data_IF_394520088554
#
_entry.id   IF_394520088554
#
_cell.length_a   1.000
_cell.length_b   1.000
_cell.length_c   1.000
_cell.angle_alpha   90.00
_cell.angle_beta   90.00
_cell.angle_gamma   90.00
#
_symmetry.space_group_name_H-M   'P 1'
#
loop_
_entity.id
_entity.type
_entity.pdbx_description
1 polymer ?
#
# COMPACT_ATOMS: atom_id res chain seq x y z
N UNK A 1 -42.78 -17.36 60.26
CA UNK A 1 -43.25 -17.77 58.81
C UNK A 1 -42.78 -16.26 58.22
N UNK A 2 -41.44 -16.26 57.87
CA UNK A 2 -41.48 -14.79 56.77
C UNK A 2 -41.40 -14.36 55.28
N UNK A 3 -42.35 -13.47 55.04
CA UNK A 3 -42.55 -13.71 53.07
C UNK A 3 -41.04 -13.88 52.50
N UNK A 4 -41.14 -14.24 51.38
CA UNK A 4 -39.57 -13.88 51.05
C UNK A 4 -39.31 -12.89 49.97
N UNK A 5 -38.47 -11.98 49.96
CA UNK A 5 -38.44 -10.58 49.13
C UNK A 5 -38.13 -11.52 47.86
N UNK A 6 -38.90 -11.47 46.93
CA UNK A 6 -38.37 -11.23 45.55
C UNK A 6 -38.04 -10.28 45.10
N UNK A 7 -36.13 -10.03 45.17
CA UNK A 7 -35.67 -9.31 44.36
C UNK A 7 -35.12 -9.32 42.75
N UNK A 8 -36.01 -8.53 41.77
CA UNK A 8 -36.09 -8.69 40.20
C UNK A 8 -34.09 -8.32 40.02
N UNK A 9 -33.37 -9.50 39.57
CA UNK A 9 -32.32 -9.09 38.75
C UNK A 9 -32.53 -7.97 37.56
N UNK A 10 -31.94 -6.88 37.53
CA UNK A 10 -32.05 -6.35 35.77
C UNK A 10 -31.46 -6.68 35.10
N UNK A 11 -32.25 -7.22 34.32
CA UNK A 11 -31.46 -8.43 32.98
C UNK A 11 -30.27 -7.35 32.17
N UNK A 12 -29.65 -8.18 32.50
CA UNK A 12 -28.51 -7.23 31.70
C UNK A 12 -28.77 -7.01 29.90
N UNK A 13 -28.79 -6.46 29.67
CA UNK A 13 -28.61 -5.80 27.77
C UNK A 13 -27.40 -5.86 27.50
N UNK A 14 -27.42 -6.81 27.34
CA UNK A 14 -26.20 -7.60 26.15
C UNK A 14 -26.71 -7.49 25.18
N UNK A 15 -26.41 -5.97 23.67
CA UNK A 15 -27.17 -6.15 22.83
C UNK A 15 -27.27 -4.59 22.48
N UNK A 16 -27.23 -3.67 23.24
CA UNK A 16 -26.66 -2.39 22.65
C UNK A 16 -25.33 -1.91 21.82
N UNK A 17 -25.94 -2.44 20.74
CA UNK A 17 -24.53 -1.71 19.55
C UNK A 17 -24.46 -0.46 20.24
N UNK A 18 -23.31 0.14 20.55
CA UNK A 18 -22.85 0.78 20.48
C UNK A 18 -22.90 1.85 19.25
N UNK A 19 -23.95 2.67 18.58
CA UNK A 19 -23.99 3.24 17.21
C UNK A 19 -23.10 4.22 17.66
N UNK A 20 -22.68 5.13 18.65
CA UNK A 20 -21.71 6.14 18.94
C UNK A 20 -20.53 5.86 18.57
N UNK A 21 -19.93 4.99 19.53
CA UNK A 21 -18.59 4.20 19.04
C UNK A 21 -18.46 3.50 17.81
N UNK A 22 -19.37 2.92 17.22
CA UNK A 22 -18.92 2.78 15.81
C UNK A 22 -19.14 3.83 14.57
N UNK A 23 -19.73 5.01 14.90
CA UNK A 23 -20.13 5.77 14.20
C UNK A 23 -18.27 6.62 14.34
N UNK A 24 -18.07 7.30 15.85
CA UNK A 24 -16.64 7.35 15.70
C UNK A 24 -15.33 7.04 15.23
N UNK A 25 -15.67 5.30 15.48
CA UNK A 25 -14.64 5.03 14.60
C UNK A 25 -14.42 4.98 13.28
N UNK A 26 -15.45 4.86 12.38
CA UNK A 26 -15.90 5.43 11.34
C UNK A 26 -15.10 6.78 10.72
N UNK A 27 -15.83 7.54 11.24
CA UNK A 27 -15.47 8.98 11.26
C UNK A 27 -13.07 9.23 11.68
N UNK A 28 -13.22 8.62 12.64
CA UNK A 28 -11.41 8.79 12.84
C UNK A 28 -11.60 7.64 11.71
N UNK A 29 -11.06 6.80 11.20
CA UNK A 29 -11.01 5.79 10.12
C UNK A 29 -10.57 7.21 8.56
N UNK A 30 -12.52 7.60 8.55
CA UNK A 30 -12.40 8.80 7.76
C UNK A 30 -11.11 9.43 7.57
N UNK A 31 -11.37 10.40 8.79
CA UNK A 31 -10.09 11.41 9.06
C UNK A 31 -8.50 10.71 8.58
N UNK A 32 -8.30 9.83 9.34
CA UNK A 32 -7.24 9.41 8.65
C UNK A 32 -6.95 9.23 7.15
N UNK A 33 -7.81 8.41 6.36
CA UNK A 33 -7.57 8.34 5.28
C UNK A 33 -7.94 9.68 4.15
N UNK A 34 -8.29 10.55 5.04
CA UNK A 34 -8.64 12.07 4.29
C UNK A 34 -7.32 12.34 5.35
N UNK A 35 -6.43 12.27 5.72
CA UNK A 35 -5.34 13.14 6.20
C UNK A 35 -4.62 12.49 5.55
N UNK A 36 -4.07 10.78 4.88
CA UNK A 36 -3.48 10.69 3.98
C UNK A 36 -3.39 10.70 2.77
N UNK A 37 -4.41 11.06 2.46
CA UNK A 37 -4.59 12.02 0.75
C UNK A 37 -4.30 13.02 0.95
N UNK A 38 -4.41 14.28 2.07
CA UNK A 38 -3.74 15.62 1.99
C UNK A 38 -2.07 15.44 2.15
N UNK A 39 -1.68 14.42 2.91
CA UNK A 39 -0.24 14.66 3.24
C UNK A 39 0.55 14.61 2.04
N UNK A 40 -0.19 13.85 0.43
CA UNK A 40 0.36 14.02 -0.89
C UNK A 40 0.41 14.42 -1.80
N UNK A 41 0.58 16.22 -2.27
CA UNK A 41 0.40 16.50 -2.85
C UNK A 41 1.37 16.44 -4.04
N UNK A 42 0.87 16.05 -5.28
CA UNK A 42 1.05 15.87 -6.45
C UNK A 42 1.41 14.48 -7.12
N UNK A 43 0.27 13.49 -7.69
CA UNK A 43 0.41 13.09 -8.80
C UNK A 43 -0.99 12.36 -8.85
N UNK A 44 -1.52 11.85 -9.60
CA UNK A 44 -2.63 11.05 -10.06
C UNK A 44 -2.28 9.50 -9.79
N UNK A 45 -3.31 9.08 -8.77
CA UNK A 45 -3.42 7.66 -8.59
C UNK A 45 -2.58 6.61 -8.10
N UNK A 46 -1.70 7.42 -7.24
CA UNK A 46 -0.79 6.23 -6.36
C UNK A 46 -1.72 6.35 -4.96
N UNK A 47 -2.27 5.15 -5.37
CA UNK A 47 -2.71 4.56 -3.61
C UNK A 47 -2.23 4.22 -2.44
N UNK A 48 -1.99 3.87 -0.97
CA UNK A 48 -0.91 4.21 -0.09
C UNK A 48 0.36 3.58 -0.54
N UNK A 49 1.57 4.22 -0.03
CA UNK A 49 2.85 3.96 -0.41
C UNK A 49 3.17 2.53 0.51
N UNK A 50 2.36 2.06 1.68
CA UNK A 50 2.38 0.72 2.20
C UNK A 50 1.42 -0.15 1.88
N UNK A 51 1.13 -1.02 1.66
CA UNK A 51 -0.38 -1.92 1.83
C UNK A 51 0.05 -3.23 2.88
N UNK A 52 -0.90 -3.79 3.33
CA UNK A 52 -0.77 -5.29 3.73
C UNK A 52 -1.72 -5.99 2.62
N UNK A 53 -1.08 -7.18 2.38
CA UNK A 53 -1.58 -7.95 1.46
C UNK A 53 -1.92 -9.67 1.99
N UNK A 54 -2.82 -9.98 1.66
CA UNK A 54 -3.78 -10.98 2.18
C UNK A 54 -3.72 -12.32 0.74
N UNK A 55 -3.60 -13.60 1.40
CA UNK A 55 -3.97 -14.13 0.11
C UNK A 55 -5.93 -14.12 -1.01
N UNK A 56 -6.21 -13.47 -0.40
CA UNK A 56 -7.71 -13.01 -0.98
C UNK A 56 -7.16 -11.62 -1.84
N UNK A 57 -6.64 -10.68 -1.45
CA UNK A 57 -6.03 -9.44 -1.67
C UNK A 57 -5.23 -9.21 -2.66
N UNK A 58 -4.36 -10.30 -3.13
CA UNK A 58 -3.06 -10.39 -3.65
C UNK A 58 -3.23 -10.33 -4.89
N UNK A 59 -3.87 -10.91 -5.96
CA UNK A 59 -4.31 -10.42 -6.72
C UNK A 59 -4.76 -9.14 -7.37
N UNK A 60 -5.41 -8.31 -6.59
CA UNK A 60 -5.52 -7.03 -7.03
C UNK A 60 -4.40 -6.34 -6.15
N UNK A 61 -3.99 -6.13 -4.71
CA UNK A 61 -2.87 -5.20 -5.00
C UNK A 61 -1.66 -5.54 -5.19
N UNK A 62 -1.11 -6.96 -5.75
CA UNK A 62 0.36 -6.92 -6.10
C UNK A 62 -0.10 -7.11 -7.73
N UNK A 63 -0.82 -8.12 -8.16
CA UNK A 63 -0.57 -8.47 -9.35
C UNK A 63 -1.10 -7.57 -10.47
N UNK A 64 -2.56 -6.93 -10.06
CA UNK A 64 -3.14 -5.95 -10.79
C UNK A 64 -2.53 -4.61 -10.98
N UNK A 65 -2.07 -4.41 -9.75
CA UNK A 65 -1.35 -2.92 -9.47
C UNK A 65 0.23 -3.38 -10.25
N UNK A 66 0.81 -4.15 -10.34
CA UNK A 66 2.22 -3.74 -10.86
C UNK A 66 1.60 -4.27 -12.41
N UNK A 67 0.81 -4.16 -12.58
CA UNK A 67 0.85 -3.82 -14.16
C UNK A 67 0.94 -2.72 -15.03
N UNK A 68 0.93 -1.54 -13.52
CA UNK A 68 0.68 -0.23 -13.84
C UNK A 68 2.19 0.63 -13.05
N UNK A 69 2.68 0.02 -11.99
CA UNK A 69 3.74 0.31 -11.01
C UNK A 69 4.36 -0.93 -10.16
N UNK A 70 5.60 -0.72 -10.40
CA UNK A 70 6.42 -2.00 -9.28
C UNK A 70 6.15 -1.80 -8.13
N UNK A 71 5.60 -3.39 -7.61
CA UNK A 71 5.22 -3.36 -6.22
C UNK A 71 6.67 -4.52 -5.70
N UNK A 72 7.08 -3.40 -4.68
CA UNK A 72 7.79 -3.90 -3.63
C UNK A 72 7.28 -5.02 -2.52
N UNK A 73 7.49 -6.39 -2.63
CA UNK A 73 6.76 -7.44 -1.87
C UNK A 73 7.80 -7.79 -0.54
N UNK A 74 7.08 -7.06 0.48
CA UNK A 74 8.36 -7.58 1.42
C UNK A 74 7.62 -9.02 2.34
N UNK A 75 8.13 -10.07 2.20
CA UNK A 75 7.68 -11.43 3.15
C UNK A 75 8.07 -11.41 4.62
N UNK A 76 7.37 -11.58 5.28
CA UNK A 76 7.68 -10.83 6.74
C UNK A 76 6.86 -11.62 7.51
N UNK A 77 7.07 -12.10 8.81
CA UNK A 77 6.79 -12.62 10.53
C UNK A 77 6.71 -12.21 11.59
N UNK A 78 5.47 -12.46 12.42
CA UNK A 78 5.63 -11.42 13.52
C UNK A 78 6.65 -12.09 14.80
N UNK A 79 7.45 -13.62 14.50
CA UNK A 79 8.50 -13.46 15.11
C UNK A 79 9.66 -13.90 14.26
N UNK A 80 10.20 -13.04 13.24
CA UNK A 80 11.13 -12.74 12.57
C UNK A 80 12.20 -11.60 12.89
N UNK A 81 12.96 -11.82 14.03
CA UNK A 81 13.99 -10.31 14.52
C UNK A 81 14.61 -9.98 13.51
N UNK A 82 15.03 -10.27 12.47
CA UNK A 82 15.27 -9.92 11.39
C UNK A 82 14.36 -8.94 10.04
N UNK A 83 13.65 -9.07 9.80
CA UNK A 83 12.17 -8.62 9.66
C UNK A 83 11.57 -7.04 9.86
N UNK A 84 11.75 -7.26 11.36
CA UNK A 84 11.35 -6.02 12.73
C UNK A 84 13.05 -5.26 12.48
N UNK A 85 13.43 -5.27 11.58
CA UNK A 85 14.98 -4.72 11.17
C UNK A 85 14.58 -3.96 9.83
N UNK A 86 14.34 -4.91 9.34
CA UNK A 86 14.01 -4.48 7.59
C UNK A 86 12.95 -3.93 7.01
N UNK A 87 11.70 -4.18 7.98
CA UNK A 87 10.79 -3.52 7.26
C UNK A 87 10.26 -2.39 7.64
N UNK A 88 10.67 -1.78 8.54
CA UNK A 88 10.91 -0.07 8.60
C UNK A 88 11.94 1.07 7.74
N UNK A 89 12.84 0.14 7.38
CA UNK A 89 13.70 0.48 5.97
C UNK A 89 12.88 0.36 5.29
N UNK A 90 12.53 -0.59 4.21
CA UNK A 90 11.49 -0.29 3.37
C UNK A 90 10.39 0.70 3.49
N UNK A 91 9.88 0.64 4.70
CA UNK A 91 8.05 1.49 4.95
C UNK A 91 8.68 3.20 4.83
N UNK A 92 9.73 3.24 5.04
CA UNK A 92 10.87 4.40 5.20
C UNK A 92 10.72 4.62 3.62
N UNK A 93 11.42 3.86 2.96
CA UNK A 93 11.68 3.95 1.28
C UNK A 93 10.80 4.31 0.58
N UNK A 94 9.44 3.45 0.67
CA UNK A 94 8.07 3.99 0.04
C UNK A 94 7.76 5.01 0.24
N UNK A 95 7.90 5.75 1.95
CA UNK A 95 6.81 7.47 1.76
C UNK A 95 7.75 7.77 0.56
N UNK A 96 9.25 7.70 0.84
CA UNK A 96 10.01 8.39 -0.03
C UNK A 96 10.17 8.21 -1.87
N UNK A 97 9.67 7.34 -2.20
CA UNK A 97 9.20 6.96 -3.37
C UNK A 97 8.31 8.14 -4.17
N UNK A 98 7.61 8.60 -3.43
CA UNK A 98 6.38 9.57 -4.01
C UNK A 98 5.52 8.38 -4.94
N UNK A 99 5.45 7.43 -4.96
CA UNK A 99 4.51 6.67 -5.97
C UNK A 99 5.12 5.98 -7.02
N UNK A 100 6.44 6.18 -6.91
CA UNK A 100 7.23 5.73 -8.13
C UNK A 100 6.96 3.96 -8.06
N UNK A 101 6.56 3.57 -7.08
CA UNK A 101 6.75 2.06 -6.64
C UNK A 101 6.17 2.08 -5.21
N UNK A 102 5.05 0.95 -5.12
CA UNK A 102 4.43 0.18 -3.97
C UNK A 102 4.84 -0.93 -2.73
N UNK A 103 5.08 -0.26 -1.75
CA UNK A 103 5.24 -1.61 -1.17
C UNK A 103 4.35 -2.30 -0.32
N UNK A 104 4.11 -3.86 -0.72
CA UNK A 104 3.23 -4.56 -0.19
C UNK A 104 3.89 -5.64 0.85
N UNK A 105 3.08 -5.63 2.30
CA UNK A 105 3.94 -6.63 3.03
C UNK A 105 2.76 -7.91 2.94
N UNK A 106 3.48 -9.06 3.48
CA UNK A 106 2.63 -10.13 3.53
C UNK A 106 3.08 -11.16 4.89
N UNK A 107 2.10 -11.37 5.48
CA UNK A 107 2.47 -11.93 6.95
C UNK A 107 2.39 -13.03 6.29
N UNK A 108 3.55 -14.06 6.32
CA UNK A 108 3.69 -15.86 5.83
C UNK A 108 2.78 -16.61 6.72
N UNK A 109 2.60 -16.42 7.65
CA UNK A 109 1.81 -17.16 8.25
C UNK A 109 0.41 -17.29 8.26
N UNK A 110 -0.40 -15.71 8.35
CA UNK A 110 -1.38 -15.62 7.75
C UNK A 110 -1.66 -16.10 6.44
N UNK A 111 -0.66 -16.05 5.56
CA UNK A 111 -1.26 -15.91 4.36
C UNK A 111 -0.31 -17.21 3.26
N UNK A 112 -0.53 -18.28 4.22
CA UNK A 112 0.44 -19.20 3.23
C UNK A 112 0.27 -19.76 1.94
N UNK A 113 -0.69 -19.86 1.54
CA UNK A 113 -1.06 -19.71 0.13
C UNK A 113 -0.01 -19.27 -1.01
N UNK A 114 0.31 -17.51 -0.81
CA UNK A 114 1.47 -16.59 -1.24
C UNK A 114 2.69 -17.06 -0.98
N UNK A 115 2.92 -17.89 0.61
CA UNK A 115 4.37 -18.20 0.25
C UNK A 115 4.54 -19.53 -0.20
N UNK A 116 4.01 -20.34 -0.64
CA UNK A 116 3.78 -21.58 -1.45
C UNK A 116 3.98 -21.47 -2.54
N UNK A 117 3.02 -20.41 -3.48
CA UNK A 117 3.50 -20.04 -4.45
C UNK A 117 4.80 -19.46 -5.39
N UNK A 118 4.76 -18.46 -4.07
CA UNK A 118 6.66 -17.70 -4.15
C UNK A 118 7.63 -18.75 -3.78
N UNK A 119 7.29 -19.85 -3.89
CA UNK A 119 8.16 -20.68 -2.93
C UNK A 119 9.26 -20.27 -2.12
N UNK A 120 8.69 -19.13 -0.94
CA UNK A 120 9.38 -18.97 -0.37
C UNK A 120 10.20 -19.39 1.06
N UNK A 121 11.30 -19.98 0.77
CA UNK A 121 12.31 -20.50 1.56
C UNK A 121 12.55 -20.03 2.80
N UNK A 122 13.28 -18.57 3.00
CA UNK A 122 13.56 -18.08 4.11
C UNK A 122 12.92 -16.38 4.49
N UNK A 123 12.74 -16.29 5.36
CA UNK A 123 12.49 -14.64 5.89
C UNK A 123 13.15 -13.95 6.39
N UNK A 124 13.59 -12.82 6.79
CA UNK A 124 13.21 -11.42 5.29
C UNK A 124 13.29 -11.71 3.75
N UNK A 125 12.18 -12.10 2.80
CA UNK A 125 12.61 -11.94 1.43
C UNK A 125 11.63 -11.33 0.77
N UNK A 126 12.12 -10.16 0.03
CA UNK A 126 11.81 -9.34 -0.70
C UNK A 126 12.25 -9.28 -2.11
N UNK A 127 11.00 -9.61 -2.72
CA UNK A 127 11.00 -9.41 -4.33
C UNK A 127 10.43 -8.25 -4.92
N UNK A 128 10.95 -7.96 -6.36
CA UNK A 128 10.11 -6.93 -7.27
C UNK A 128 9.24 -7.64 -7.91
N UNK A 129 7.66 -6.89 -8.04
CA UNK A 129 6.88 -7.42 -8.86
C UNK A 129 6.51 -6.69 -10.00
N UNK A 130 6.51 -7.00 -11.36
CA UNK A 130 6.53 -6.20 -12.23
C UNK A 130 6.04 -6.74 -13.23
N UNK A 131 4.42 -6.58 -14.13
CA UNK A 131 3.31 -6.78 -15.17
C UNK A 131 3.37 -8.52 -14.38
N UNK A 132 2.93 -8.87 -12.98
CA UNK A 132 2.14 -9.69 -12.43
C UNK A 132 3.32 -11.00 -12.44
N UNK A 133 4.87 -10.84 -12.25
CA UNK A 133 6.27 -11.19 -12.60
C UNK A 133 6.97 -10.73 -11.56
N UNK A 134 7.42 -11.89 -11.19
CA UNK A 134 8.79 -11.48 -10.26
C UNK A 134 10.20 -11.42 -11.20
N UNK A 135 10.13 -10.00 -10.46
CA UNK A 135 11.71 -9.37 -11.81
C UNK A 135 12.92 -9.73 -10.79
N UNK A 136 13.56 -9.43 -9.84
CA UNK A 136 14.38 -9.76 -9.21
C UNK A 136 13.95 -9.75 -7.45
N UNK A 137 14.54 -10.35 -6.42
CA UNK A 137 14.77 -9.91 -4.70
C UNK A 137 15.63 -10.35 -4.42
N UNK A 138 15.57 -10.71 -2.79
CA UNK A 138 17.02 -10.96 -2.35
C UNK A 138 16.25 -11.10 -1.04
N UNK A 139 16.75 -12.49 0.15
CA UNK A 139 16.69 -12.90 1.04
C UNK A 139 17.52 -12.15 2.49
N UNK A 140 16.90 -12.51 3.43
CA UNK A 140 17.80 -11.60 4.65
C UNK A 140 17.81 -10.40 4.82
N UNK A 141 17.86 -9.69 6.00
CA UNK A 141 18.04 -8.15 6.86
C UNK A 141 18.84 -7.67 5.80
N UNK A 142 19.20 -6.47 5.18
CA UNK A 142 20.09 -5.68 4.29
C UNK A 142 20.30 -4.67 5.07
N UNK A 143 21.01 -3.50 5.39
CA UNK A 143 21.56 -2.27 5.43
C UNK A 143 20.54 -1.25 4.66
N UNK A 144 20.36 -0.23 5.08
CA UNK A 144 19.41 0.87 4.18
C UNK A 144 20.15 1.14 3.10
N UNK A 145 21.50 1.53 3.09
CA UNK A 145 22.23 1.98 1.57
C UNK A 145 22.05 0.64 0.70
N UNK A 146 22.03 -0.81 1.06
CA UNK A 146 22.35 -1.66 -0.20
C UNK A 146 20.33 -2.06 -0.19
N UNK A 147 19.80 -1.90 0.46
CA UNK A 147 17.99 -1.76 0.12
C UNK A 147 18.18 -0.32 -0.92
N UNK A 148 18.50 0.27 -0.82
CA UNK A 148 18.48 1.76 -1.55
C UNK A 148 19.23 1.54 -2.92
N UNK A 149 20.03 0.87 -3.03
CA UNK A 149 20.77 0.57 -3.65
C UNK A 149 20.31 -0.03 -4.82
N UNK A 150 19.86 -1.31 -4.29
CA UNK A 150 18.54 -2.39 -4.72
C UNK A 150 17.56 -1.67 -5.50
N UNK A 151 16.88 -0.97 -4.89
CA UNK A 151 15.26 -0.52 -5.64
C UNK A 151 15.90 0.51 -6.67
N UNK A 152 17.40 1.50 -6.60
CA UNK A 152 17.56 1.99 -7.74
C UNK A 152 17.74 1.11 -9.06
N UNK A 153 18.29 0.10 -8.58
CA UNK A 153 18.91 -0.77 -10.20
C UNK A 153 17.67 -1.44 -10.33
N UNK A 154 16.70 -1.29 -9.72
CA UNK A 154 15.47 -2.60 -10.04
C UNK A 154 14.44 -1.02 -10.61
N UNK A 155 14.59 0.20 -10.58
CA UNK A 155 13.76 0.94 -10.82
C UNK A 155 14.56 1.58 -12.10
N UNK A 156 16.02 1.60 -12.21
CA UNK A 156 16.58 1.49 -13.50
C UNK A 156 16.12 0.52 -14.37
N UNK A 157 16.16 -0.74 -14.38
CA UNK A 157 15.59 -2.22 -15.07
C UNK A 157 14.21 -1.84 -15.62
N UNK A 158 13.50 -1.18 -14.58
CA UNK A 158 11.76 -1.17 -15.04
C UNK A 158 11.55 0.10 -15.93
N UNK A 159 12.78 1.20 -16.05
CA UNK A 159 12.59 2.67 -16.55
C UNK A 159 12.12 2.76 -18.37
N UNK A 160 12.66 1.30 -18.84
CA UNK A 160 12.45 0.87 -20.18
C UNK A 160 10.95 0.20 -20.46
N UNK A 161 10.48 0.27 -19.41
CA UNK A 161 8.97 -0.42 -19.41
C UNK A 161 7.94 0.08 -18.85
N UNK A 162 8.42 1.20 -17.68
CA UNK A 162 7.21 2.07 -17.11
C UNK A 162 6.96 3.21 -17.99
N UNK A 163 5.54 2.84 -18.56
CA UNK A 163 5.00 4.35 -19.61
C UNK A 163 5.70 5.68 -19.19
N UNK A 164 6.02 6.73 -20.01
CA UNK A 164 6.49 7.82 -19.43
C UNK A 164 5.87 8.51 -19.25
N UNK A 165 5.12 8.29 -18.00
CA UNK A 165 3.84 9.18 -17.25
C UNK A 165 4.46 10.27 -16.31
N UNK A 166 5.45 10.43 -16.89
CA UNK A 166 6.15 11.83 -16.07
C UNK A 166 6.56 13.19 -17.55
N UNK A 167 6.39 12.24 -18.66
CA UNK A 167 6.81 13.29 -19.89
C UNK A 167 5.47 13.62 -20.41
N UNK A 168 4.20 13.22 -20.60
CA UNK A 168 3.06 13.75 -20.86
C UNK A 168 2.67 14.85 -20.87
N UNK A 169 3.04 15.34 -19.95
CA UNK A 169 2.50 16.80 -19.86
C UNK A 169 3.16 17.88 -20.59
N UNK A 170 4.38 17.75 -20.97
CA UNK A 170 5.06 18.28 -21.46
C UNK A 170 4.79 18.15 -23.40
N UNK A 171 3.90 17.49 -24.03
CA UNK A 171 3.70 17.28 -25.24
C UNK A 171 2.43 17.21 -25.42
N UNK A 172 1.36 17.95 -24.90
CA UNK A 172 0.04 18.08 -25.62
C UNK A 172 0.42 18.81 -26.72
N UNK A 173 0.24 18.76 -28.12
CA UNK A 173 0.27 19.81 -29.14
C UNK A 173 -0.81 20.76 -28.53
N UNK A 174 -0.18 22.33 -28.85
CA UNK A 174 -1.74 23.21 -28.56
C UNK A 174 -2.48 23.08 -29.46
N UNK A 175 -3.47 22.90 -29.14
CA UNK A 175 -4.80 22.51 -29.61
C UNK A 175 -4.97 23.97 -30.75
N UNK A 176 -4.91 23.98 -31.93
CA UNK A 176 -4.57 25.34 -32.78
C UNK A 176 -6.18 26.05 -32.69
N UNK A 177 -6.92 25.41 -32.51
CA UNK A 177 -8.30 25.88 -32.28
C UNK A 177 -8.39 26.35 -30.78
N UNK A 178 -7.39 26.69 -29.72
CA UNK A 178 -7.60 27.06 -28.53
C UNK A 178 -7.12 28.40 -28.71
N UNK A 179 -5.76 28.31 -29.76
CA UNK A 179 -5.12 29.55 -29.60
C UNK A 179 -5.89 30.69 -30.34
N UNK A 180 -6.71 30.22 -31.44
CA UNK A 180 -7.93 31.20 -31.94
C UNK A 180 -8.61 32.29 -31.51
N UNK A 181 -9.02 30.72 -30.25
CA UNK A 181 -10.31 31.89 -29.76
C UNK A 181 -10.08 32.74 -28.49
N UNK A 182 -8.63 32.49 -27.83
CA UNK A 182 -7.78 34.05 -27.18
C UNK A 182 -7.55 34.77 -28.22
N UNK A 183 -6.85 35.22 -29.41
CA UNK A 183 -6.94 36.34 -30.43
C UNK A 183 -8.30 36.96 -30.62
N UNK A 184 -9.45 36.42 -30.76
CA UNK A 184 -10.71 36.81 -30.75
C UNK A 184 -11.54 37.61 -29.49
N UNK A 185 -10.67 37.42 -28.58
CA UNK A 185 -11.28 38.52 -27.19
C UNK A 185 -10.48 39.67 -27.50
N UNK A 186 -9.22 40.24 -27.95
CA UNK A 186 -8.67 41.46 -27.97
C UNK A 186 -8.34 42.10 -28.58
N UNK A 187 -10.00 42.25 -29.58
CA UNK A 187 -10.26 43.04 -30.72
C UNK A 187 -11.25 44.15 -30.55
#
# INVERSE_FOLDING_TARGET
>A
MSPAEFNPRPGSLYGAVDLGARKQALEAQAKREAAAAQAGGGAPAAGPAVIDVTDQTFATEVVERSMRVPVILDLWATWCGPCKQLSPILEKLAAEANGRWVLAKVDVDANPQIAQALRVQSIPTVLAIFQGQAVTGFQGALPEAQVRQWLDQVMQALAQYLPQAQGAEAQRPADPDLVAAEEAVQK
#
